data_IF_910544946103
#
_entry.id   IF_910544946103
#
_cell.length_a   1.000
_cell.length_b   1.000
_cell.length_c   1.000
_cell.angle_alpha   90.00
_cell.angle_beta   90.00
_cell.angle_gamma   90.00
#
_symmetry.space_group_name_H-M   'P 1'
#
loop_
_entity.id
_entity.type
_entity.pdbx_description
1 polymer ?
#
# COMPACT_ATOMS: atom_id res chain seq x y z
N UNK A 1 -40.29 13.88 -3.05
CA UNK A 1 -39.89 13.09 -2.06
C UNK A 1 -38.46 11.63 -1.87
N UNK A 2 -37.35 12.33 -2.09
CA UNK A 2 -36.56 11.06 -2.20
C UNK A 2 -36.35 10.88 -0.74
N UNK A 3 -36.89 9.28 -0.49
CA UNK A 3 -37.17 8.47 0.26
C UNK A 3 -35.42 9.03 1.26
N UNK A 4 -35.02 9.55 2.22
CA UNK A 4 -33.98 9.25 2.76
C UNK A 4 -33.41 7.67 3.26
N UNK A 5 -32.71 6.56 2.69
CA UNK A 5 -32.41 5.95 2.59
C UNK A 5 -31.31 5.62 4.15
N UNK A 6 -32.27 5.33 5.04
CA UNK A 6 -32.47 4.61 6.47
C UNK A 6 -30.60 3.67 6.25
N UNK A 7 -29.44 4.01 6.78
CA UNK A 7 -28.55 3.44 6.88
C UNK A 7 -28.76 2.30 7.43
N UNK A 8 -28.26 1.00 7.43
CA UNK A 8 -28.22 -0.14 8.82
C UNK A 8 -26.68 -0.08 9.38
N UNK A 9 -26.65 -1.24 10.64
CA UNK A 9 -25.79 -0.55 11.42
C UNK A 9 -24.60 -0.93 11.09
N UNK A 10 -24.31 -2.26 10.58
CA UNK A 10 -23.43 -2.34 9.48
C UNK A 10 -22.57 -1.33 8.74
N UNK A 11 -23.10 -0.83 7.82
CA UNK A 11 -22.78 -0.10 7.15
C UNK A 11 -22.51 1.59 7.78
N UNK A 12 -23.23 1.94 9.30
CA UNK A 12 -22.54 3.09 9.46
C UNK A 12 -20.96 2.49 10.13
N UNK A 13 -21.06 1.44 10.39
CA UNK A 13 -19.19 0.66 11.24
C UNK A 13 -18.65 1.13 10.16
N UNK A 14 -18.89 0.58 8.90
CA UNK A 14 -18.30 0.54 8.14
C UNK A 14 -17.94 2.15 7.22
N UNK A 15 -18.41 3.16 7.57
CA UNK A 15 -18.10 3.91 7.30
C UNK A 15 -17.64 4.88 8.49
N UNK A 16 -17.83 4.53 9.51
CA UNK A 16 -16.71 4.91 10.92
C UNK A 16 -15.32 3.98 10.40
N UNK A 17 -14.78 3.31 10.22
CA UNK A 17 -14.22 2.59 9.92
C UNK A 17 -13.21 3.08 8.57
N UNK A 18 -14.27 3.82 7.71
CA UNK A 18 -13.04 4.39 6.73
C UNK A 18 -12.89 5.71 6.79
N UNK A 19 -13.51 6.17 8.09
CA UNK A 19 -13.27 8.19 8.55
C UNK A 19 -12.12 7.75 9.25
N UNK A 20 -11.80 6.40 10.46
CA UNK A 20 -10.98 6.14 11.23
C UNK A 20 -9.29 6.11 10.38
N UNK A 21 -9.83 5.88 9.26
CA UNK A 21 -8.34 5.27 8.57
C UNK A 21 -8.10 6.25 7.64
N UNK A 22 -9.07 7.38 7.23
CA UNK A 22 -8.72 8.42 6.41
C UNK A 22 -8.17 9.73 7.21
N UNK A 23 -8.72 9.78 8.61
CA UNK A 23 -8.29 10.69 9.33
C UNK A 23 -7.07 10.32 10.28
N UNK A 24 -6.76 9.51 10.29
CA UNK A 24 -5.33 9.05 10.37
C UNK A 24 -4.08 9.49 9.69
N UNK A 25 -4.80 8.64 8.48
CA UNK A 25 -3.56 9.05 7.06
C UNK A 25 -3.31 10.76 6.82
N UNK A 26 -4.80 11.76 7.24
CA UNK A 26 -4.49 12.57 6.76
C UNK A 26 -3.91 13.16 7.79
N UNK A 27 -4.11 13.04 9.03
CA UNK A 27 -3.12 13.82 10.08
C UNK A 27 -1.34 14.06 10.29
N UNK A 28 -1.36 12.58 9.85
CA UNK A 28 0.27 11.73 9.58
C UNK A 28 0.59 12.94 7.71
N UNK A 29 -0.38 12.92 7.19
CA UNK A 29 -0.14 13.97 5.62
C UNK A 29 0.29 15.09 6.38
N UNK A 30 -0.78 15.63 7.11
CA UNK A 30 -0.59 17.07 7.66
C UNK A 30 0.72 17.91 8.43
N UNK A 31 1.56 16.52 9.08
CA UNK A 31 2.65 16.27 9.82
C UNK A 31 3.94 16.61 9.24
N UNK A 32 3.96 15.74 7.56
CA UNK A 32 4.46 15.56 6.67
C UNK A 32 4.49 16.92 5.81
N UNK A 33 3.38 17.12 5.62
CA UNK A 33 3.19 18.62 4.95
C UNK A 33 3.83 19.62 5.59
N UNK A 34 4.25 19.88 7.27
CA UNK A 34 4.42 20.69 8.13
C UNK A 34 6.21 20.44 7.90
N UNK A 35 6.52 19.09 8.51
CA UNK A 35 7.82 19.38 8.78
C UNK A 35 8.71 18.05 7.93
N UNK A 36 7.96 17.67 6.62
CA UNK A 36 8.39 16.82 5.52
C UNK A 36 10.13 17.39 5.34
N UNK A 37 9.96 18.46 4.71
CA UNK A 37 11.64 18.50 4.36
C UNK A 37 12.71 18.38 5.54
N UNK A 38 11.85 18.75 6.66
CA UNK A 38 13.29 18.55 7.71
C UNK A 38 13.22 17.00 8.11
N UNK A 39 12.17 16.01 8.12
CA UNK A 39 12.27 14.19 8.32
C UNK A 39 13.07 14.03 6.78
N UNK A 40 12.75 14.78 5.85
CA UNK A 40 13.55 13.98 4.73
C UNK A 40 15.03 14.35 4.88
N UNK A 41 15.52 15.71 5.19
CA UNK A 41 16.71 16.19 5.49
C UNK A 41 17.67 15.05 6.66
N UNK A 42 16.85 14.89 7.77
CA UNK A 42 17.31 13.86 8.60
C UNK A 42 17.34 12.65 8.22
N UNK A 43 16.32 12.35 7.83
CA UNK A 43 16.39 10.99 7.04
C UNK A 43 17.35 10.49 6.07
N UNK A 44 18.15 11.24 5.62
CA UNK A 44 19.03 11.14 4.35
C UNK A 44 20.54 11.87 4.82
N UNK A 45 20.34 12.03 6.22
CA UNK A 45 21.45 12.47 6.37
C UNK A 45 22.67 11.45 7.11
N UNK A 46 23.72 11.08 6.27
CA UNK A 46 24.57 9.75 6.43
C UNK A 46 25.62 9.78 8.31
N UNK A 47 25.71 11.45 7.87
CA UNK A 47 26.64 11.65 9.64
C UNK A 47 25.69 10.88 10.51
N UNK A 48 24.19 10.86 10.58
CA UNK A 48 23.28 9.92 11.63
C UNK A 48 23.23 9.13 11.64
N UNK A 49 23.31 7.94 12.60
CA UNK A 49 23.58 6.60 12.81
C UNK A 49 21.81 6.20 11.82
N UNK A 50 22.01 5.11 11.20
CA UNK A 50 20.65 4.52 10.20
C UNK A 50 19.46 3.99 11.05
N UNK A 51 20.04 3.50 12.25
CA UNK A 51 18.61 3.60 13.24
C UNK A 51 17.72 4.61 13.39
N UNK A 52 17.96 5.78 14.00
CA UNK A 52 16.92 6.71 14.65
C UNK A 52 16.40 7.36 12.78
N UNK A 53 17.23 7.39 12.08
CA UNK A 53 16.46 7.42 10.48
C UNK A 53 15.36 6.75 10.10
N UNK A 54 15.82 5.13 10.33
CA UNK A 54 14.99 4.19 9.89
C UNK A 54 13.71 4.33 10.96
N UNK A 55 13.76 4.54 11.72
CA UNK A 55 12.61 4.39 13.09
C UNK A 55 11.39 5.45 12.97
N UNK A 56 12.45 6.87 12.26
CA UNK A 56 11.37 8.08 11.76
C UNK A 56 10.79 7.88 10.56
N UNK A 57 11.20 6.64 9.75
CA UNK A 57 10.71 6.74 8.42
C UNK A 57 10.00 5.59 8.10
N UNK A 58 9.69 4.48 9.48
CA UNK A 58 9.10 3.48 9.58
C UNK A 58 8.00 4.06 10.23
N UNK A 59 8.25 5.11 11.21
CA UNK A 59 6.78 5.49 11.95
C UNK A 59 5.80 6.44 11.01
N UNK A 60 6.61 7.09 10.12
CA UNK A 60 5.76 8.00 9.01
C UNK A 60 4.98 6.92 7.97
N UNK A 61 5.46 6.00 7.83
CA UNK A 61 5.16 4.98 6.73
C UNK A 61 4.17 4.22 7.49
N UNK A 62 4.42 3.80 8.86
CA UNK A 62 3.13 3.19 9.68
C UNK A 62 2.15 3.97 9.85
N UNK A 63 2.35 4.89 10.00
CA UNK A 63 1.04 6.28 10.51
C UNK A 63 0.41 6.40 8.95
N UNK A 64 0.74 6.11 8.20
CA UNK A 64 -0.21 6.25 6.84
C UNK A 64 -0.58 5.03 6.22
N UNK A 65 0.16 4.27 6.21
CA UNK A 65 -0.74 2.74 6.02
C UNK A 65 -1.13 1.84 6.84
N UNK A 66 -0.62 1.61 8.16
CA UNK A 66 -0.46 0.75 8.95
C UNK A 66 -1.84 1.19 10.15
N UNK A 67 -1.75 2.76 10.60
CA UNK A 67 -1.90 3.11 11.89
C UNK A 67 -3.54 2.85 11.83
N UNK A 68 -4.24 3.77 10.88
CA UNK A 68 -5.64 3.50 10.80
C UNK A 68 -6.16 1.85 10.78
N UNK A 69 -5.56 1.40 9.62
CA UNK A 69 -5.66 -0.55 10.15
C UNK A 69 -5.90 -0.82 11.18
N UNK A 70 -4.56 -0.74 12.28
CA UNK A 70 -4.82 -1.48 13.50
C UNK A 70 -5.70 -0.63 14.47
N UNK A 71 -5.99 0.65 14.32
CA UNK A 71 -7.20 1.25 14.86
C UNK A 71 -8.49 0.54 14.59
N UNK A 72 -8.54 0.24 13.69
CA UNK A 72 -9.79 -0.55 13.24
C UNK A 72 -9.95 -1.64 13.75
N UNK A 73 -8.72 -2.62 13.44
CA UNK A 73 -9.03 -4.19 14.18
C UNK A 73 -9.10 -3.75 15.20
N UNK A 74 -8.47 -3.43 16.17
CA UNK A 74 -8.43 -3.19 17.82
C UNK A 74 -9.78 -2.89 17.66
N UNK A 75 -10.57 -1.61 17.80
CA UNK A 75 -11.86 -0.83 18.19
C UNK A 75 -12.91 -1.88 17.15
N UNK A 76 -12.82 -3.46 16.64
CA UNK A 76 -13.36 -4.07 16.17
C UNK A 76 -13.05 -5.61 16.65
N UNK A 77 -12.27 -5.35 17.06
CA UNK A 77 -11.88 -7.29 17.89
C UNK A 77 -11.47 -7.49 16.94
N UNK A 78 -11.58 -7.36 15.41
CA UNK A 78 -10.86 -8.00 14.57
C UNK A 78 -9.18 -8.32 14.14
N UNK A 79 -8.90 -10.07 13.45
CA UNK A 79 -7.94 -10.22 13.31
C UNK A 79 -7.32 -10.00 11.89
N UNK A 80 -6.20 -9.90 11.63
CA UNK A 80 -5.62 -9.54 10.15
C UNK A 80 -6.10 -10.96 9.49
N UNK A 81 -6.17 -11.69 9.10
CA UNK A 81 -7.19 -13.35 9.00
C UNK A 81 -8.33 -13.02 8.29
N UNK A 82 -9.26 -11.93 9.19
CA UNK A 82 -10.24 -11.76 8.77
C UNK A 82 -10.79 -10.80 7.14
N UNK A 83 -9.28 -9.62 6.96
CA UNK A 83 -9.26 -9.21 6.15
C UNK A 83 -8.62 -10.43 4.81
N UNK A 84 -8.43 -11.46 4.96
CA UNK A 84 -7.54 -12.12 3.84
C UNK A 84 -6.28 -12.23 3.96
N UNK A 85 -5.75 -11.81 5.42
CA UNK A 85 -4.04 -12.96 5.39
C UNK A 85 -4.28 -14.35 6.15
N UNK A 86 -4.63 -15.37 4.73
CA UNK A 86 -4.95 -16.85 5.39
C UNK A 86 -4.04 -17.23 4.26
N UNK A 87 -4.18 -19.37 4.28
CA UNK A 87 -3.20 -20.11 3.50
C UNK A 87 -4.07 -20.49 2.61
N UNK A 88 -5.64 -19.86 2.57
CA UNK A 88 -6.10 -20.34 1.26
C UNK A 88 -6.20 -19.77 0.16
N UNK A 89 -5.90 -20.31 -0.87
CA UNK A 89 -5.58 -19.57 -2.04
C UNK A 89 -4.50 -18.85 -2.79
N UNK A 90 -3.76 -18.40 -1.21
CA UNK A 90 -2.28 -17.69 -1.12
C UNK A 90 -1.60 -17.73 -2.53
N UNK A 91 -0.85 -18.80 -2.77
CA UNK A 91 -0.28 -18.98 -4.18
C UNK A 91 -1.18 -18.71 -5.49
N UNK A 92 -2.60 -18.93 -5.58
CA UNK A 92 -3.11 -18.27 -6.64
C UNK A 92 -3.83 -16.72 -6.26
N UNK A 93 -3.44 -16.59 -5.20
CA UNK A 93 -3.28 -14.59 -5.40
C UNK A 93 -2.37 -14.15 -5.63
N UNK A 94 -1.34 -14.86 -4.89
CA UNK A 94 0.38 -14.25 -5.34
C UNK A 94 0.35 -14.44 -6.88
N UNK A 95 0.11 -15.62 -7.50
CA UNK A 95 0.56 -15.80 -9.21
C UNK A 95 -0.41 -14.99 -10.33
N UNK A 96 -1.95 -14.87 -9.38
CA UNK A 96 -2.72 -14.07 -10.25
C UNK A 96 -2.32 -12.12 -10.32
N UNK A 97 -1.40 -11.88 -9.34
CA UNK A 97 -0.93 -10.74 -8.72
C UNK A 97 -0.06 -10.27 -9.53
N UNK A 98 0.93 -11.21 -9.74
CA UNK A 98 2.25 -11.19 -10.55
C UNK A 98 1.86 -10.72 -12.04
N UNK A 99 0.73 -11.33 -12.42
CA UNK A 99 0.22 -11.13 -14.18
C UNK A 99 -0.01 -10.34 -13.97
N UNK A 100 -1.11 -9.16 -13.31
CA UNK A 100 -1.14 -7.68 -13.06
C UNK A 100 -0.22 -7.45 -13.16
N UNK A 101 0.71 -6.92 -12.71
CA UNK A 101 2.34 -5.97 -12.34
C UNK A 101 2.66 -6.55 -13.88
N UNK A 102 2.26 -7.48 -14.60
CA UNK A 102 3.11 -7.66 -16.04
C UNK A 102 3.79 -6.89 -16.71
N UNK A 103 2.60 -5.52 -17.21
CA UNK A 103 2.56 -4.57 -18.24
C UNK A 103 3.69 -3.56 -17.46
N UNK A 104 3.26 -3.40 -16.23
CA UNK A 104 4.28 -2.74 -15.59
C UNK A 104 5.44 -2.97 -15.19
N UNK A 105 6.00 -4.04 -15.47
CA UNK A 105 7.42 -4.13 -14.98
C UNK A 105 7.67 -4.35 -17.07
N UNK A 106 7.49 -4.75 -17.70
CA UNK A 106 7.72 -4.32 -19.57
C UNK A 106 7.80 -2.59 -19.53
N UNK A 107 7.29 -1.86 -19.21
CA UNK A 107 6.66 -0.84 -19.23
C UNK A 107 8.14 -0.33 -18.34
N UNK A 108 8.69 -0.64 -17.45
CA UNK A 108 9.97 0.08 -16.75
C UNK A 108 11.56 -0.29 -17.32
N UNK A 109 11.67 -1.58 -17.93
CA UNK A 109 12.35 -2.00 -18.84
C UNK A 109 11.96 -1.08 -20.56
N UNK A 110 11.33 -0.49 -21.13
CA UNK A 110 10.87 -0.27 -22.02
C UNK A 110 10.88 1.16 -22.34
N UNK A 111 10.51 2.23 -20.70
CA UNK A 111 11.03 3.25 -20.86
C UNK A 111 12.24 3.85 -20.38
N UNK A 112 13.25 2.83 -20.06
CA UNK A 112 14.78 2.85 -19.61
C UNK A 112 15.01 3.44 -18.13
N UNK A 113 13.73 3.12 -17.56
CA UNK A 113 13.43 3.78 -16.16
C UNK A 113 14.03 2.24 -14.84
N UNK A 114 14.61 1.23 -15.58
CA UNK A 114 15.23 0.10 -15.12
C UNK A 114 16.27 0.33 -14.88
N UNK A 115 16.75 0.54 -12.99
CA UNK A 115 17.89 0.82 -12.85
C UNK A 115 18.29 -0.61 -12.00
N UNK A 116 17.96 -1.74 -12.04
CA UNK A 116 18.32 -2.95 -11.05
C UNK A 116 17.18 -3.45 -10.23
N UNK A 117 17.08 -4.29 -9.82
CA UNK A 117 16.34 -4.84 -9.04
C UNK A 117 16.50 -4.71 -7.37
N UNK A 118 16.24 -4.08 -6.83
CA UNK A 118 16.04 -3.77 -5.64
C UNK A 118 15.48 -3.65 -4.70
N UNK A 119 14.13 -4.78 -4.41
CA UNK A 119 12.61 -4.79 -3.71
C UNK A 119 13.13 -3.83 -2.35
N UNK A 120 11.89 -3.06 -1.84
CA UNK A 120 12.44 -2.76 -0.29
C UNK A 120 13.30 -2.11 -0.36
N UNK A 121 14.04 -1.18 -1.36
CA UNK A 121 15.17 -0.15 -0.85
C UNK A 121 14.47 1.51 -0.67
N UNK A 122 14.84 1.82 0.03
CA UNK A 122 14.57 2.92 0.62
C UNK A 122 15.35 4.09 0.43
N UNK A 123 15.22 5.09 1.17
CA UNK A 123 16.61 6.86 1.44
C UNK A 123 17.47 6.10 2.36
N UNK A 124 17.53 4.94 3.35
CA UNK A 124 18.56 4.70 4.55
C UNK A 124 19.08 3.16 3.95
N UNK A 125 18.08 2.87 2.59
CA UNK A 125 19.25 1.05 2.19
C UNK A 125 20.55 0.89 2.45
N UNK A 126 21.43 2.01 1.38
CA UNK A 126 22.13 2.02 1.28
C UNK A 126 23.24 2.07 2.43
N UNK A 127 23.11 3.14 3.41
CA UNK A 127 24.04 3.18 4.63
C UNK A 127 23.60 1.84 5.59
N UNK A 128 21.97 1.13 5.70
CA UNK A 128 22.05 0.22 6.19
C UNK A 128 23.00 -1.14 5.54
N UNK A 129 23.18 -1.70 4.59
CA UNK A 129 24.25 -2.41 4.07
C UNK A 129 25.46 -1.86 4.52
N UNK A 130 25.62 -0.99 4.77
CA UNK A 130 27.59 -0.91 5.11
C UNK A 130 27.31 -0.98 7.09
N UNK A 131 26.29 -0.97 7.43
CA UNK A 131 26.45 -1.78 9.29
C UNK A 131 26.85 -2.65 9.44
N UNK A 132 26.87 -3.80 8.18
CA UNK A 132 26.86 -4.93 8.95
C UNK A 132 25.65 -6.00 8.48
N UNK A 133 25.68 -7.96 8.55
CA UNK A 133 25.02 -8.26 8.00
C UNK A 133 23.98 -8.54 8.95
N UNK A 134 24.02 -8.48 9.76
CA UNK A 134 22.92 -8.50 11.26
C UNK A 134 22.36 -7.50 11.08
N UNK A 135 22.55 -6.32 11.28
CA UNK A 135 21.83 -5.18 10.68
C UNK A 135 20.91 -4.91 9.43
N UNK A 136 21.91 -5.44 8.72
CA UNK A 136 20.79 -5.33 7.30
C UNK A 136 19.66 -6.00 7.22
N UNK A 137 19.78 -7.23 8.23
CA UNK A 137 18.79 -8.13 7.73
C UNK A 137 17.63 -7.70 8.71
N UNK A 138 17.31 -7.39 10.22
CA UNK A 138 16.61 -6.00 11.08
C UNK A 138 16.43 -4.97 10.51
N UNK A 139 16.89 -4.41 9.80
CA UNK A 139 16.89 -3.16 8.98
C UNK A 139 15.53 -3.75 7.79
N UNK A 140 15.93 -4.59 7.00
CA UNK A 140 15.41 -5.05 5.85
C UNK A 140 13.65 -5.51 6.27
N UNK A 141 13.74 -6.22 6.88
CA UNK A 141 12.53 -6.52 8.03
C UNK A 141 11.35 -5.60 8.64
N UNK A 142 12.54 -4.97 8.93
CA UNK A 142 11.40 -3.33 9.70
C UNK A 142 10.77 -2.51 8.40
N UNK A 143 11.75 -2.96 7.09
CA UNK A 143 11.34 -1.88 5.88
C UNK A 143 10.46 -2.78 5.30
N UNK A 144 10.21 -4.36 5.29
CA UNK A 144 9.56 -5.39 4.59
C UNK A 144 7.88 -5.37 5.64
N UNK A 145 8.33 -5.05 6.71
CA UNK A 145 6.66 -4.65 7.66
C UNK A 145 6.10 -3.55 7.34
N UNK A 146 7.10 -2.53 7.20
CA UNK A 146 6.11 -0.86 6.71
C UNK A 146 5.70 -0.32 5.84
N UNK A 147 6.47 -0.79 4.70
CA UNK A 147 6.91 -0.51 3.30
C UNK A 147 5.81 -1.57 1.93
N UNK A 148 6.34 -2.62 2.82
CA UNK A 148 6.02 -4.06 2.30
C UNK A 148 4.64 -4.66 2.52
N UNK A 149 4.28 -5.17 4.06
CA UNK A 149 3.59 -5.84 4.53
C UNK A 149 2.27 -4.54 5.03
N UNK A 150 2.43 -3.86 5.42
CA UNK A 150 1.22 -2.42 6.18
C UNK A 150 0.75 -1.69 4.80
N UNK A 151 1.47 -1.39 3.83
CA UNK A 151 1.39 -0.89 2.85
C UNK A 151 0.50 -1.89 1.74
N UNK A 152 0.64 -2.61 1.35
CA UNK A 152 0.13 -4.36 0.74
C UNK A 152 -1.45 -4.28 1.36
N UNK A 153 -1.14 -4.74 3.01
CA UNK A 153 -2.50 -4.70 3.32
C UNK A 153 -3.28 -3.89 3.57
N UNK A 154 -3.26 -2.60 3.97
CA UNK A 154 -3.70 -1.56 3.68
C UNK A 154 -4.84 -1.41 2.77
N UNK A 155 -3.94 -1.37 1.34
CA UNK A 155 -4.95 -1.57 0.01
C UNK A 155 -6.42 -2.69 0.34
N UNK A 156 -5.83 -3.61 0.88
CA UNK A 156 -6.81 -5.02 0.76
C UNK A 156 -7.56 -4.72 1.67
N UNK A 157 -7.55 -4.05 3.15
CA UNK A 157 -8.43 -3.57 4.16
C UNK A 157 -9.09 -2.83 3.38
N UNK A 158 -8.68 -1.62 3.08
CA UNK A 158 -9.57 0.03 2.54
C UNK A 158 -10.85 -1.02 1.66
N UNK A 159 -10.22 -1.37 0.68
CA UNK A 159 -10.82 -2.21 -0.47
C UNK A 159 -12.00 -2.87 -0.26
N UNK A 160 -11.62 -3.70 0.93
CA UNK A 160 -12.72 -4.56 1.58
C UNK A 160 -13.82 -3.71 2.22
N UNK A 161 -13.72 -2.59 2.79
CA UNK A 161 -14.60 -2.30 3.61
C UNK A 161 -15.20 -0.95 2.89
N UNK A 162 -14.65 -1.12 1.67
CA UNK A 162 -15.16 -0.03 0.70
C UNK A 162 -16.29 -0.69 0.10
N UNK A 163 -16.02 -2.22 -0.09
CA UNK A 163 -16.45 -3.56 -1.22
C UNK A 163 -18.31 -3.83 -0.56
N UNK A 164 -17.70 -3.48 1.09
CA UNK A 164 -18.96 -4.10 1.74
C UNK A 164 -19.93 -2.75 2.02
N UNK A 165 -18.91 -1.81 2.13
CA UNK A 165 -20.02 -0.46 2.06
C UNK A 165 -21.34 -0.18 0.77
N UNK A 166 -20.59 -0.59 -0.30
CA UNK A 166 -21.15 -0.20 -1.52
C UNK A 166 -20.93 -1.24 -2.46
N UNK A 167 -22.23 -2.40 -2.20
CA UNK A 167 -21.32 -3.72 -2.96
C UNK A 167 -22.10 -3.47 -4.25
N UNK A 168 -21.76 -3.92 -4.97
CA UNK A 168 -21.29 -4.07 -6.71
C UNK A 168 -21.92 -5.85 -7.17
N UNK A 169 -22.56 -6.15 -7.82
CA UNK A 169 -22.55 -7.37 -8.65
C UNK A 169 -22.06 -7.59 -9.94
N UNK A 170 -20.54 -7.53 -9.73
CA UNK A 170 -19.53 -7.29 -11.00
C UNK A 170 -18.59 -8.43 -10.76
N UNK A 171 -18.10 -8.88 -11.72
CA UNK A 171 -16.80 -9.86 -11.63
C UNK A 171 -15.70 -9.09 -11.88
N UNK A 172 -15.66 -7.51 -12.30
CA UNK A 172 -14.86 -7.11 -13.02
C UNK A 172 -14.41 -5.35 -12.78
N UNK A 173 -15.96 -5.19 -11.57
CA UNK A 173 -15.74 -3.66 -11.36
C UNK A 173 -16.06 -4.05 -9.97
N UNK A 174 -15.21 -3.35 -9.11
CA UNK A 174 -15.38 -2.75 -7.27
C UNK A 174 -15.08 -1.59 -7.22
N UNK A 175 -15.83 -1.03 -6.41
CA UNK A 175 -15.76 0.39 -6.19
C UNK A 175 -14.51 0.44 -4.99
N UNK A 176 -13.74 -0.55 -4.75
CA UNK A 176 -13.06 -0.53 -3.17
C UNK A 176 -11.42 -0.19 -4.51
N UNK A 177 -11.64 -1.32 -4.98
CA UNK A 177 -10.56 -1.26 -5.98
C UNK A 177 -10.42 -0.05 -6.75
N UNK A 178 -11.21 0.95 -7.83
CA UNK A 178 -11.22 1.78 -8.42
C UNK A 178 -10.97 2.95 -7.14
N UNK A 179 -10.80 3.15 -5.36
CA UNK A 179 -10.85 4.09 -5.28
C UNK A 179 -9.27 3.66 -4.88
N UNK A 180 -9.05 2.56 -4.19
CA UNK A 180 -7.62 2.64 -3.59
C UNK A 180 -6.23 2.56 -4.90
N UNK A 181 -7.01 2.69 -5.98
CA UNK A 181 -6.08 2.33 -6.90
C UNK A 181 -5.43 3.91 -7.48
N UNK A 182 -7.04 4.75 -7.57
CA UNK A 182 -6.52 6.31 -7.46
C UNK A 182 -5.90 7.13 -6.36
N UNK A 183 -6.34 6.56 -5.21
CA UNK A 183 -5.32 7.12 -4.30
C UNK A 183 -3.97 6.57 -4.65
N UNK A 184 -3.88 5.24 -5.24
CA UNK A 184 -1.96 5.17 -5.25
C UNK A 184 -1.62 5.75 -6.20
N UNK A 185 -2.20 5.81 -7.16
CA UNK A 185 -1.63 6.64 -8.60
C UNK A 185 -1.51 8.39 -7.74
N UNK A 186 -2.24 9.03 -7.42
CA UNK A 186 -2.27 10.66 -7.08
C UNK A 186 -1.44 10.83 -6.25
N UNK A 187 -0.98 9.67 -5.12
CA UNK A 187 0.55 9.95 -4.37
C UNK A 187 1.40 10.02 -4.36
N UNK A 188 1.47 9.43 -6.43
CA UNK A 188 2.43 9.57 -7.05
C UNK A 188 3.22 10.66 -7.73
N UNK A 189 4.29 11.25 -8.28
CA UNK A 189 4.78 12.14 -9.13
C UNK A 189 4.07 11.42 -10.61
N UNK A 190 3.20 12.56 -11.35
CA UNK A 190 3.29 11.95 -12.53
C UNK A 190 3.72 13.25 -13.92
N UNK A 191 3.78 12.61 -14.85
CA UNK A 191 3.93 13.19 -16.05
C UNK A 191 2.94 13.12 -16.88
N UNK A 192 2.57 14.45 -18.08
CA UNK A 192 1.60 13.97 -18.85
C UNK A 192 2.03 14.18 -20.12
N UNK A 193 3.06 13.58 -20.41
CA UNK A 193 4.12 13.26 -21.40
C UNK A 193 3.33 11.69 -22.02
N UNK A 194 4.17 10.93 -22.96
CA UNK A 194 3.85 9.56 -23.62
C UNK A 194 4.18 8.66 -22.71
N UNK A 195 5.05 8.78 -22.27
CA UNK A 195 5.79 7.38 -21.29
C UNK A 195 5.25 7.80 -19.74
N UNK A 196 4.70 8.95 -19.48
CA UNK A 196 3.96 9.31 -18.17
C UNK A 196 2.25 9.35 -17.78
N UNK A 197 1.76 9.10 -19.51
CA UNK A 197 0.56 8.29 -19.59
C UNK A 197 0.67 7.08 -19.84
N UNK A 198 1.81 6.31 -20.13
CA UNK A 198 1.75 4.84 -20.38
C UNK A 198 2.33 4.17 -18.95
N UNK A 199 2.82 4.78 -18.01
CA UNK A 199 3.38 4.69 -16.64
C UNK A 199 1.38 4.84 -15.61
N UNK A 200 1.09 5.80 -16.21
CA UNK A 200 -0.37 6.17 -15.25
C UNK A 200 -1.05 4.27 -16.07
N UNK A 201 -1.50 4.59 -17.17
CA UNK A 201 -2.24 3.17 -17.09
C UNK A 201 -1.40 1.76 -17.10
N UNK A 202 -0.13 1.36 -16.99
CA UNK A 202 0.58 -0.02 -16.59
C UNK A 202 0.23 0.28 -14.96
N UNK A 203 0.39 1.02 -14.58
CA UNK A 203 0.03 1.34 -12.74
C UNK A 203 -1.38 1.19 -12.53
N UNK A 204 -2.45 1.44 -13.67
CA UNK A 204 -3.51 1.77 -12.48
C UNK A 204 -3.94 0.07 -13.38
N UNK A 205 -3.59 -0.46 -14.40
CA UNK A 205 -3.77 -2.28 -14.87
C UNK A 205 -3.47 -3.09 -13.48
N UNK A 206 -1.65 -3.20 -12.85
CA UNK A 206 -1.25 -3.05 -12.06
C UNK A 206 -2.23 -3.30 -10.51
N UNK A 207 -2.23 -2.20 -9.89
CA UNK A 207 -3.44 -2.36 -8.89
C UNK A 207 -4.49 -2.74 -8.96
N UNK A 208 -5.14 -1.86 -9.80
CA UNK A 208 -6.37 -2.08 -10.50
C UNK A 208 -7.06 -3.76 -10.41
N UNK A 209 -6.27 -4.51 -10.61
CA UNK A 209 -6.05 -5.70 -10.85
C UNK A 209 -5.32 -6.40 -10.36
N UNK A 210 -4.53 -6.40 -8.80
CA UNK A 210 -3.88 -7.08 -7.78
C UNK A 210 -5.40 -6.67 -6.75
N UNK A 211 -6.06 -6.16 -7.23
CA UNK A 211 -7.50 -5.72 -5.47
C UNK A 211 -8.47 -6.34 -6.36
N UNK A 212 -8.69 -6.76 -7.83
CA UNK A 212 -9.92 -7.23 -8.59
C UNK A 212 -9.65 -9.03 -8.11
N UNK A 213 -8.43 -9.30 -8.01
CA UNK A 213 -7.78 -10.57 -7.64
C UNK A 213 -8.25 -10.90 -6.07
N UNK A 214 -7.94 -9.72 -5.32
CA UNK A 214 -8.13 -9.80 -3.99
C UNK A 214 -9.58 -10.48 -3.21
N UNK A 215 -10.25 -9.71 -4.66
CA UNK A 215 -11.89 -9.50 -4.46
C UNK A 215 -12.25 -10.80 -4.44
N UNK A 216 -11.72 -11.52 -5.76
CA UNK A 216 -12.01 -12.75 -6.06
C UNK A 216 -11.58 -14.16 -4.91
N UNK A 217 -10.33 -14.11 -4.59
CA UNK A 217 -9.60 -15.02 -4.03
C UNK A 217 -9.41 -14.61 -2.20
N UNK A 218 -9.96 -13.32 -1.89
CA UNK A 218 -10.51 -13.29 -0.70
C UNK A 218 -9.45 -13.48 0.05
N UNK A 219 -7.89 -13.48 -0.52
CA UNK A 219 -6.94 -13.46 0.34
C UNK A 219 -5.61 -11.93 -0.36
N UNK A 220 -5.61 -11.47 0.92
CA UNK A 220 -4.34 -10.08 1.23
C UNK A 220 -2.91 -10.36 0.54
N UNK A 221 -2.69 -11.61 0.64
CA UNK A 221 -0.83 -12.24 0.24
C UNK A 221 -0.99 -11.45 -1.19
N UNK A 222 -1.36 -11.67 -1.40
CA UNK A 222 -0.62 -10.95 -3.47
C UNK A 222 -1.00 -9.57 -3.28
N UNK A 223 -1.46 -9.23 -2.62
CA UNK A 223 -1.20 -7.44 -2.15
C UNK A 223 0.16 -7.07 -1.36
N UNK A 224 0.15 -7.82 -0.41
CA UNK A 224 1.42 -7.79 0.39
C UNK A 224 2.45 -8.33 -0.41
N UNK A 225 2.39 -9.17 -1.23
CA UNK A 225 3.75 -9.93 -1.98
C UNK A 225 3.59 -8.74 -3.13
N UNK A 226 2.73 -7.82 -3.73
CA UNK A 226 3.39 -7.07 -4.75
C UNK A 226 4.37 -5.46 -3.99
N UNK A 227 3.66 -5.33 -2.95
CA UNK A 227 4.61 -4.33 -2.36
C UNK A 227 5.37 -4.60 -1.63
N UNK A 228 5.79 -5.76 -1.52
CA UNK A 228 7.49 -6.60 -1.06
C UNK A 228 8.26 -6.32 -2.20
N UNK A 229 7.73 -7.07 -3.21
CA UNK A 229 9.08 -7.90 -4.21
C UNK A 229 8.59 -7.10 -5.69
N UNK A 230 7.47 -6.56 -5.94
CA UNK A 230 7.21 -5.89 -7.52
C UNK A 230 7.24 -4.21 -7.31
N UNK A 231 6.23 -3.31 -6.50
CA UNK A 231 6.44 -2.30 -5.84
C UNK A 231 7.03 -1.53 -5.54
N UNK A 232 7.87 -0.38 -6.19
CA UNK A 232 9.23 0.39 -5.84
C UNK A 232 10.30 -0.80 -5.81
N UNK A 233 10.41 -1.78 -6.32
CA UNK A 233 11.53 -2.67 -6.44
C UNK A 233 12.28 -2.58 -7.84
N UNK A 234 12.22 -1.45 -8.76
CA UNK A 234 12.90 -1.15 -10.06
C UNK A 234 13.05 0.00 -10.30
#
# INVERSE_FOLDING_TARGET
>A
MKTKKILTDEQKKLDIDLWIIALTATAVFVVYAMIGSRLMTFCKDSSISVWPRLFVAASMQFGIAGLGITIVCILRKKTFPSFGLKKENSLKAIGATILCFVPYIIYIFVSGQFEGYEPLSIMVTPDLHKTGIIATIIGTLVIALFWGFFEGFNYAVICNIIDRRYPVNSKFFSWGALVCTLMGILFHPMSFDLLGILELITTFIALYGMLIIYKHTRNAWGCVFAFIFIWNAF
#
